data_IF_187636210822
#
_entry.id   IF_187636210822
#
_cell.length_a   1.000
_cell.length_b   1.000
_cell.length_c   1.000
_cell.angle_alpha   90.00
_cell.angle_beta   90.00
_cell.angle_gamma   90.00
#
_symmetry.space_group_name_H-M   'P 1'
#
loop_
_entity.id
_entity.type
_entity.pdbx_description
1 polymer ?
#
# COMPACT_ATOMS: atom_id res chain seq x y z
N UNK A 1 -6.72 3.55 11.90
CA UNK A 1 -5.50 3.44 11.48
C UNK A 1 -5.25 2.87 10.14
N UNK A 2 -5.30 2.50 9.31
CA UNK A 2 -5.05 2.54 7.95
C UNK A 2 -6.25 3.05 6.83
N UNK A 3 -7.11 3.19 7.22
CA UNK A 3 -8.32 4.03 6.02
C UNK A 3 -7.94 5.10 6.69
N UNK A 4 -8.16 5.64 8.43
CA UNK A 4 -7.86 6.79 8.51
C UNK A 4 -6.46 7.43 7.90
N UNK A 5 -5.20 6.38 8.25
CA UNK A 5 -4.24 6.95 7.34
C UNK A 5 -4.52 7.74 5.85
N UNK A 6 -4.98 7.04 5.41
CA UNK A 6 -5.14 7.50 4.00
C UNK A 6 -5.73 8.67 3.87
N UNK A 7 -7.00 8.57 4.86
CA UNK A 7 -8.33 9.72 4.41
C UNK A 7 -7.28 10.78 5.00
N UNK A 8 -6.39 10.77 6.35
CA UNK A 8 -5.90 12.26 6.12
C UNK A 8 -4.57 12.50 5.49
N UNK A 9 -4.13 12.11 4.41
CA UNK A 9 -3.00 12.84 3.64
C UNK A 9 -4.13 13.11 1.97
N UNK A 10 -5.56 13.14 2.38
CA UNK A 10 -5.85 13.74 1.47
C UNK A 10 -5.34 15.11 1.25
N UNK A 11 -5.17 15.86 -0.23
CA UNK A 11 -5.70 15.40 -1.29
C UNK A 11 -4.41 14.15 -1.91
N UNK A 12 -3.10 13.71 -1.24
CA UNK A 12 -2.65 13.52 -1.57
C UNK A 12 -2.52 11.61 -1.18
N UNK A 13 -1.30 10.91 -1.97
CA UNK A 13 -1.74 9.97 -1.71
C UNK A 13 -1.39 9.31 -0.46
N UNK A 14 -2.11 8.88 0.32
CA UNK A 14 -1.27 8.16 2.15
C UNK A 14 -1.18 6.63 1.43
N UNK A 15 0.33 6.59 1.38
CA UNK A 15 1.03 4.97 1.49
C UNK A 15 1.79 4.37 2.50
N UNK A 16 1.95 3.19 3.12
CA UNK A 16 2.84 2.08 3.84
C UNK A 16 2.93 0.94 3.11
N UNK A 17 3.24 0.00 4.28
CA UNK A 17 4.26 -1.00 4.16
C UNK A 17 3.16 -1.69 4.77
N UNK A 18 2.64 -3.24 4.52
CA UNK A 18 2.02 -4.20 5.01
C UNK A 18 2.93 -5.20 4.76
N UNK A 19 3.04 -5.95 6.43
CA UNK A 19 3.56 -6.96 6.92
C UNK A 19 2.87 -7.69 7.68
N UNK A 20 3.53 -9.12 8.11
CA UNK A 20 2.79 -9.84 8.77
C UNK A 20 3.45 -11.34 8.47
N UNK A 21 2.89 -12.73 8.58
CA UNK A 21 3.41 -14.25 8.57
C UNK A 21 2.98 -14.57 7.35
N UNK A 22 3.62 -15.11 6.47
CA UNK A 22 3.12 -15.78 5.49
C UNK A 22 2.29 -15.32 4.41
N UNK A 23 0.89 -15.34 4.50
CA UNK A 23 -0.10 -14.57 3.38
C UNK A 23 -1.00 -13.74 4.39
N UNK A 24 -0.70 -13.92 5.92
CA UNK A 24 -1.32 -13.28 6.72
C UNK A 24 -0.60 -11.81 6.79
N UNK A 25 -1.91 -10.72 6.68
CA UNK A 25 -1.31 -9.46 6.91
C UNK A 25 -1.53 -8.72 8.39
N UNK A 26 -0.63 -8.46 9.41
CA UNK A 26 -1.42 -8.74 11.00
C UNK A 26 -0.73 -6.93 11.10
N UNK A 27 -0.03 -6.36 10.36
CA UNK A 27 0.36 -5.06 10.64
C UNK A 27 0.71 -4.02 9.59
N UNK A 28 0.00 -2.62 9.94
CA UNK A 28 0.16 -1.71 8.85
C UNK A 28 1.61 -0.66 9.74
N UNK A 29 2.47 -0.12 8.34
CA UNK A 29 3.36 0.67 9.22
C UNK A 29 3.00 1.97 8.03
N UNK A 30 2.86 2.91 8.61
CA UNK A 30 2.47 4.00 7.58
C UNK A 30 3.51 4.58 7.09
N UNK A 31 3.88 5.28 6.08
CA UNK A 31 5.27 5.78 5.60
C UNK A 31 4.64 7.31 4.90
N UNK A 32 5.94 8.44 5.02
CA UNK A 32 5.11 9.75 4.41
C UNK A 32 5.44 9.14 2.84
N UNK A 33 4.32 9.93 2.23
CA UNK A 33 4.11 9.96 0.69
C UNK A 33 5.84 11.62 0.81
N UNK A 34 6.58 11.21 -0.61
CA UNK A 34 7.27 12.71 -0.51
C UNK A 34 6.84 13.60 -1.95
N UNK A 35 6.14 12.70 -2.93
CA UNK A 35 5.18 13.12 -4.32
C UNK A 35 4.06 14.25 -3.29
N UNK A 36 3.77 15.58 -4.07
CA UNK A 36 2.93 16.43 -4.10
C UNK A 36 1.99 16.55 -4.67
N UNK A 37 2.07 15.60 -5.60
CA UNK A 37 0.59 14.72 -6.55
C UNK A 37 -0.09 14.49 -5.57
N UNK A 38 -0.92 14.32 -6.34
CA UNK A 38 -2.69 13.67 -5.70
C UNK A 38 -2.56 12.00 -6.59
N UNK A 39 -1.82 11.91 -7.11
CA UNK A 39 -1.94 10.79 -8.30
C UNK A 39 -0.52 9.82 -8.20
N UNK A 40 -0.33 10.23 -7.31
CA UNK A 40 1.34 9.02 -6.96
C UNK A 40 2.01 9.53 -5.74
N UNK A 41 2.39 8.19 -5.51
CA UNK A 41 3.46 8.09 -4.24
C UNK A 41 4.59 8.02 -4.67
N UNK A 42 5.62 7.96 -3.59
CA UNK A 42 6.91 7.41 -3.05
C UNK A 42 7.14 8.28 -2.09
N UNK A 43 8.05 6.71 -1.24
CA UNK A 43 8.20 6.75 0.32
C UNK A 43 9.27 7.89 0.43
N UNK A 44 9.38 8.46 1.56
CA UNK A 44 9.80 9.66 2.05
C UNK A 44 11.03 8.44 2.73
N UNK A 45 12.74 8.48 2.46
CA UNK A 45 13.63 7.40 3.24
C UNK A 45 13.66 7.23 4.74
N UNK A 46 13.64 8.81 5.18
CA UNK A 46 13.48 8.09 6.85
C UNK A 46 12.55 7.53 7.51
N UNK A 47 10.70 7.71 6.73
CA UNK A 47 9.69 6.91 7.10
C UNK A 47 10.28 5.87 6.55
N UNK A 48 10.69 5.34 5.80
CA UNK A 48 10.77 4.11 5.36
C UNK A 48 11.77 3.09 5.92
N UNK A 49 12.60 3.94 6.11
CA UNK A 49 13.89 3.09 7.12
C UNK A 49 13.58 2.74 8.18
N UNK A 50 12.38 3.97 9.33
CA UNK A 50 12.31 3.80 10.30
C UNK A 50 11.22 2.67 10.21
N UNK A 51 9.77 2.32 9.01
CA UNK A 51 9.18 1.31 8.95
C UNK A 51 9.83 -0.48 9.37
N UNK A 52 11.04 -0.73 8.18
CA UNK A 52 11.92 -1.27 7.51
C UNK A 52 12.22 -1.94 8.94
N UNK A 53 12.70 -1.01 9.81
CA UNK A 53 13.72 -1.21 11.38
C UNK A 53 12.05 -1.64 12.26
N UNK A 54 11.30 -1.02 12.38
CA UNK A 54 10.36 -1.62 13.25
C UNK A 54 9.40 -2.98 12.76
N UNK A 55 10.00 -3.29 11.55
CA UNK A 55 9.45 -5.18 10.46
C UNK A 55 10.28 -5.52 11.58
N UNK A 56 11.82 -5.66 11.48
CA UNK A 56 12.75 -6.53 11.53
C UNK A 56 12.33 -6.60 12.96
N UNK A 57 12.20 -5.27 14.00
CA UNK A 57 12.15 -5.84 15.70
C UNK A 57 10.95 -6.66 15.70
N UNK A 58 10.08 -6.25 14.76
CA UNK A 58 9.01 -7.32 15.42
C UNK A 58 8.59 -9.07 14.73
N UNK A 59 10.37 -9.53 14.15
CA UNK A 59 10.76 -10.64 13.24
C UNK A 59 9.36 -10.87 12.45
N UNK A 60 8.69 -9.92 11.35
CA UNK A 60 7.66 -10.14 10.68
C UNK A 60 8.08 -9.88 9.44
N UNK A 61 7.44 -10.37 8.16
CA UNK A 61 7.60 -9.91 7.05
C UNK A 61 7.03 -9.09 6.21
N UNK A 62 7.93 -8.22 5.31
CA UNK A 62 7.00 -7.27 4.57
C UNK A 62 6.72 -8.07 3.39
N UNK A 63 5.39 -8.07 3.34
CA UNK A 63 4.32 -8.92 2.56
C UNK A 63 3.73 -8.03 1.39
N UNK A 64 3.38 -6.90 1.59
CA UNK A 64 2.56 -5.78 0.54
C UNK A 64 2.68 -4.11 0.51
N UNK A 65 2.58 -3.31 -0.17
CA UNK A 65 2.98 -2.30 -0.47
C UNK A 65 1.45 -1.62 -0.53
N UNK A 66 0.68 -0.73 0.62
CA UNK A 66 -0.74 0.01 -0.24
C UNK A 66 -0.17 1.29 -0.14
N UNK A 67 -0.96 1.82 -1.17
CA UNK A 67 -1.49 3.34 -1.36
C UNK A 67 -2.82 3.56 -1.58
N UNK A 68 -3.29 4.71 -1.21
CA UNK A 68 -4.52 5.27 -1.82
C UNK A 68 -4.82 5.60 -2.73
N UNK A 69 -6.13 5.91 -3.69
CA UNK A 69 -6.58 6.45 -4.71
C UNK A 69 -7.59 7.86 -4.02
N UNK A 70 -7.05 9.18 -4.30
CA UNK A 70 -8.25 10.09 -3.77
C UNK A 70 -9.41 9.68 -4.85
N UNK A 71 -9.35 9.62 -5.77
CA UNK A 71 -10.54 9.87 -6.66
C UNK A 71 -10.38 8.94 -7.53
N UNK A 72 -10.02 7.80 -7.61
CA UNK A 72 -10.20 7.30 -8.77
C UNK A 72 -9.98 5.21 -8.25
N UNK A 73 -10.86 4.55 -9.18
CA UNK A 73 -11.38 3.17 -8.49
C UNK A 73 -10.04 2.38 -7.98
N UNK A 74 -10.10 1.51 -7.20
CA UNK A 74 -8.96 0.51 -6.64
C UNK A 74 -7.97 0.16 -7.47
N UNK A 75 -7.82 0.40 -8.79
CA UNK A 75 -7.04 -0.41 -9.90
C UNK A 75 -5.99 0.27 -10.39
N UNK A 76 -4.46 -0.51 -10.48
CA UNK A 76 -3.28 0.42 -10.09
C UNK A 76 -3.32 0.56 -11.46
N UNK A 77 -2.92 2.50 -12.00
CA UNK A 77 -2.39 3.11 -12.96
C UNK A 77 -0.82 2.29 -14.11
N UNK A 78 -0.53 3.09 -14.65
CA UNK A 78 -0.13 2.97 -15.23
C UNK A 78 1.21 3.12 -14.52
N UNK A 79 1.44 4.38 -13.76
CA UNK A 79 2.50 4.48 -12.97
C UNK A 79 2.68 3.47 -12.06
N UNK A 80 1.81 3.19 -11.22
CA UNK A 80 1.68 2.08 -10.42
C UNK A 80 2.94 1.00 -11.12
N UNK A 81 2.03 0.53 -12.04
CA UNK A 81 3.02 -0.97 -12.87
C UNK A 81 4.08 -0.68 -13.15
N UNK A 82 4.65 0.36 -13.77
CA UNK A 82 5.83 0.52 -14.20
C UNK A 82 6.77 1.39 -12.81
N UNK A 83 6.76 1.47 -12.20
CA UNK A 83 7.17 2.07 -11.12
C UNK A 83 7.37 0.06 -9.72
N UNK A 84 6.71 -0.77 -10.05
CA UNK A 84 6.80 -1.38 -9.34
C UNK A 84 8.15 -1.82 -8.55
N UNK A 85 8.07 -1.88 -7.42
CA UNK A 85 9.63 -1.99 -6.93
C UNK A 85 10.30 -3.50 -6.56
N UNK A 86 9.02 -4.55 -6.50
CA UNK A 86 9.39 -6.14 -6.12
C UNK A 86 7.91 -7.14 -6.32
N UNK A 87 8.06 -7.58 -7.28
CA UNK A 87 7.44 -8.36 -7.96
C UNK A 87 6.63 -9.52 -6.89
N UNK A 88 7.76 -9.89 -5.77
CA UNK A 88 7.09 -10.85 -4.82
C UNK A 88 6.28 -10.13 -3.73
N UNK A 89 6.08 -8.34 -4.09
CA UNK A 89 5.18 -8.12 -2.66
C UNK A 89 3.87 -8.04 -3.42
N UNK A 90 2.67 -7.66 -2.56
CA UNK A 90 1.24 -7.58 -3.13
C UNK A 90 1.17 -5.97 -3.15
N UNK A 91 0.44 -5.72 -4.35
CA UNK A 91 -0.19 -4.63 -4.60
C UNK A 91 -1.25 -4.31 -4.13
N UNK A 92 -1.38 -3.54 -2.85
CA UNK A 92 -3.09 -3.15 -2.34
C UNK A 92 -3.50 -1.26 -2.73
N UNK A 93 -4.41 -0.99 -2.95
CA UNK A 93 -4.83 0.02 -3.17
C UNK A 93 -6.33 0.01 -2.70
N UNK A 94 -6.43 1.35 -1.48
CA UNK A 94 -7.69 1.70 -1.23
C UNK A 94 -8.37 3.27 -2.16
N UNK A 95 -8.89 2.88 -2.44
CA UNK A 95 -9.80 4.40 -3.46
C UNK A 95 -10.49 4.69 -2.08
N UNK A 96 -10.65 6.27 -1.97
CA UNK A 96 -11.48 6.80 -1.67
C UNK A 96 -12.55 8.01 -1.92
N UNK A 97 -12.56 6.90 -3.66
CA UNK A 97 -13.23 8.49 -4.58
C UNK A 97 -15.12 8.63 -4.19
N UNK A 98 -15.65 7.97 -3.30
CA UNK A 98 -16.84 7.52 -2.72
C UNK A 98 -17.39 6.89 -1.76
N UNK A 99 -16.89 5.69 -1.19
CA UNK A 99 -16.45 5.18 -0.36
C UNK A 99 -15.27 4.19 -0.27
N UNK A 100 -14.71 3.76 1.01
CA UNK A 100 -13.62 3.15 1.00
C UNK A 100 -13.62 1.81 0.54
N UNK A 101 -12.65 1.73 -0.48
CA UNK A 101 -13.15 0.29 -1.23
C UNK A 101 -11.43 -0.30 -1.62
N UNK A 102 -10.84 -1.46 -1.01
CA UNK A 102 -9.68 -2.24 -1.03
C UNK A 102 -9.94 -2.96 -2.34
N UNK A 103 -8.89 -2.80 -3.10
CA UNK A 103 -8.82 -4.00 -3.86
C UNK A 103 -6.61 -4.61 -3.42
N UNK A 104 -6.67 -5.54 -4.12
CA UNK A 104 -5.39 -6.60 -3.85
C UNK A 104 -5.01 -7.11 -5.40
N UNK A 105 -3.26 -7.00 -5.97
CA UNK A 105 -2.94 -7.36 -6.72
C UNK A 105 -1.55 -8.09 -7.06
N UNK A 106 -1.16 -8.47 -7.67
CA UNK A 106 0.03 -9.20 -8.17
C UNK A 106 0.83 -8.29 -9.18
N UNK A 107 1.65 -7.59 -9.15
CA UNK A 107 2.38 -6.94 -10.42
C UNK A 107 3.68 -7.29 -10.78
N UNK A 108 3.88 -8.44 -11.85
CA UNK A 108 4.58 -9.20 -12.80
C UNK A 108 5.18 -8.68 -13.83
N UNK A 109 6.26 -8.35 -14.39
CA UNK A 109 6.08 -8.00 -15.50
C UNK A 109 5.73 -7.01 -16.23
N UNK A 110 5.37 -6.03 -16.07
CA UNK A 110 4.21 -5.14 -16.20
C UNK A 110 2.44 -5.90 -16.54
N UNK A 111 2.41 -6.93 -16.15
CA UNK A 111 1.13 -7.87 -16.08
C UNK A 111 1.00 -7.61 -14.40
N UNK A 112 -0.94 -7.36 -14.41
CA UNK A 112 -1.29 -7.09 -13.07
C UNK A 112 -2.62 -7.83 -12.89
N UNK A 113 -2.68 -9.17 -12.27
CA UNK A 113 -3.45 -9.60 -11.63
C UNK A 113 -4.28 -9.05 -10.19
N UNK A 114 -5.67 -9.84 -10.18
CA UNK A 114 -6.42 -9.21 -8.95
C UNK A 114 -6.32 -10.18 -8.22
N UNK A 115 -5.77 -10.25 -6.94
CA UNK A 115 -5.23 -11.18 -5.74
C UNK A 115 -6.82 -11.39 -4.42
N UNK A 116 -7.41 -12.39 -4.77
CA UNK A 116 -8.20 -12.80 -3.27
C UNK A 116 -8.15 -12.76 -2.01
N UNK A 117 -8.77 -12.07 -1.03
CA UNK A 117 -8.55 -11.52 -0.31
C UNK A 117 -9.56 -11.70 0.68
N UNK A 118 -9.47 -11.98 2.61
CA UNK A 118 -10.65 -11.92 3.23
C UNK A 118 -10.22 -11.23 4.28
N UNK A 119 -11.13 -10.14 4.74
CA UNK A 119 -10.55 -9.94 6.04
C UNK A 119 -11.26 -10.37 7.21
N UNK A 120 -10.66 -10.58 8.46
CA UNK A 120 -11.08 -11.08 9.66
C UNK A 120 -11.74 -10.10 10.48
N UNK A 121 -12.75 -9.87 10.95
CA UNK A 121 -13.18 -9.33 11.69
C UNK A 121 -13.17 -9.99 13.17
N UNK A 122 -12.40 -9.56 14.38
CA UNK A 122 -11.87 -9.87 15.21
C UNK A 122 -13.70 -9.31 16.65
#
# INVERSE_FOLDING_TARGET
>A
MLQEHCVNQLPQEGCGILAGSGREITSFFPVKNQEERTNAYSFEARSYLTALKEIRNQAIQWIGIIHSHPNTEPYPSFEDIARWPDPMLTCWILSLKEQPNLAAFSIREGTCLPIPYRVKVI
#
